data_IF_846483981229
#
_entry.id   IF_846483981229
#
_cell.length_a   1.000
_cell.length_b   1.000
_cell.length_c   1.000
_cell.angle_alpha   90.00
_cell.angle_beta   90.00
_cell.angle_gamma   90.00
#
_symmetry.space_group_name_H-M   'P 1'
#
loop_
_entity.id
_entity.type
_entity.pdbx_description
1 polymer ?
#
# COMPACT_ATOMS: atom_id res chain seq x y z
N UNK A 1 -6.24 11.03 -21.98
CA UNK A 1 -6.51 10.80 -20.09
C UNK A 1 -6.72 9.69 -19.05
N UNK A 2 -5.77 9.86 -18.70
CA UNK A 2 -5.60 8.27 -17.94
C UNK A 2 -6.83 8.75 -16.80
N UNK A 3 -8.16 7.05 -16.70
CA UNK A 3 -9.17 7.55 -15.41
C UNK A 3 -8.60 6.46 -14.57
N UNK A 4 -7.11 5.95 -14.22
CA UNK A 4 -6.98 4.58 -13.60
C UNK A 4 -6.52 5.76 -12.22
N UNK A 5 -6.76 4.95 -11.27
CA UNK A 5 -6.30 5.52 -9.69
C UNK A 5 -5.02 5.73 -9.57
N UNK A 6 -4.30 6.25 -8.14
CA UNK A 6 -3.29 6.71 -8.14
C UNK A 6 -3.35 5.03 -7.02
N UNK A 7 -1.49 4.86 -6.89
CA UNK A 7 -1.21 3.73 -5.71
C UNK A 7 -0.28 4.04 -4.73
N UNK A 8 -0.81 4.35 -3.90
CA UNK A 8 -0.33 4.80 -2.59
C UNK A 8 1.23 3.91 -2.06
N UNK A 9 2.18 4.30 -2.22
CA UNK A 9 3.30 3.63 -1.23
C UNK A 9 3.59 4.34 0.16
N UNK A 10 3.66 3.56 1.24
CA UNK A 10 4.14 4.18 2.55
C UNK A 10 5.42 3.17 2.49
N UNK A 11 6.12 3.61 2.54
CA UNK A 11 7.96 3.05 2.93
C UNK A 11 8.35 3.81 3.17
N UNK A 12 9.55 4.20 4.36
CA UNK A 12 10.55 4.71 5.01
C UNK A 12 11.92 4.56 4.47
N UNK A 13 12.19 3.52 3.85
CA UNK A 13 13.87 2.56 3.28
C UNK A 13 13.53 3.51 1.78
N UNK A 14 14.74 4.26 0.77
CA UNK A 14 15.12 4.63 0.05
C UNK A 14 14.96 3.54 -0.83
N UNK A 15 15.56 2.43 -0.70
CA UNK A 15 16.20 1.53 -1.53
C UNK A 15 15.32 0.55 -1.58
N UNK A 16 14.07 0.53 -1.15
CA UNK A 16 13.03 -0.76 -0.73
C UNK A 16 11.72 0.33 -1.83
N UNK A 17 11.77 1.63 -1.72
CA UNK A 17 10.79 2.42 -2.24
C UNK A 17 11.28 2.78 -3.74
N UNK A 18 12.59 2.50 -3.93
CA UNK A 18 13.41 2.74 -5.50
C UNK A 18 12.46 1.30 -6.27
N UNK A 19 12.94 0.26 -5.54
CA UNK A 19 12.69 -1.33 -5.41
C UNK A 19 11.25 -1.27 -6.30
N UNK A 20 10.25 -0.79 -5.53
CA UNK A 20 9.08 -0.70 -5.43
C UNK A 20 7.89 0.25 -6.63
N UNK A 21 8.52 1.35 -6.86
CA UNK A 21 8.59 1.54 -7.95
C UNK A 21 9.01 1.09 -9.36
N UNK A 22 10.06 0.89 -9.11
CA UNK A 22 10.72 0.36 -10.73
C UNK A 22 9.73 -1.04 -10.81
N UNK A 23 9.59 -1.92 -10.14
CA UNK A 23 8.51 -2.93 -10.06
C UNK A 23 7.57 -2.70 -10.83
N UNK A 24 6.79 -2.00 -9.84
CA UNK A 24 5.98 -1.63 -10.52
C UNK A 24 5.10 -0.67 -12.39
N UNK A 25 6.41 -0.25 -12.51
CA UNK A 25 6.79 0.46 -13.45
C UNK A 25 7.42 -0.65 -14.77
N UNK A 26 7.99 -1.50 -14.60
CA UNK A 26 8.15 -2.73 -15.31
C UNK A 26 7.34 -3.66 -15.73
N UNK A 27 6.09 -3.63 -14.54
CA UNK A 27 4.77 -3.96 -14.76
C UNK A 27 4.28 -3.13 -16.13
N UNK A 28 4.73 -2.59 -16.39
CA UNK A 28 4.04 -1.36 -17.26
C UNK A 28 2.63 -0.81 -16.54
N UNK A 29 2.43 -0.62 -15.57
CA UNK A 29 1.55 0.36 -14.90
C UNK A 29 1.60 1.91 -14.82
N UNK A 30 0.53 2.43 -15.26
CA UNK A 30 0.40 3.53 -15.69
C UNK A 30 -0.40 4.95 -14.78
N UNK A 31 -0.75 3.87 -13.84
CA UNK A 31 -1.56 4.27 -12.56
C UNK A 31 -0.11 5.19 -12.10
N UNK A 32 -0.58 6.36 -11.51
CA UNK A 32 0.78 7.61 -10.75
C UNK A 32 0.87 6.67 -9.15
N UNK A 33 2.27 7.36 -9.13
CA UNK A 33 2.32 6.41 -7.90
C UNK A 33 2.84 7.61 -6.69
N UNK A 34 2.02 7.36 -5.25
CA UNK A 34 2.02 8.65 -4.50
C UNK A 34 3.13 7.89 -3.15
N UNK A 35 3.78 8.64 -2.61
CA UNK A 35 4.91 8.00 -2.00
C UNK A 35 4.86 8.77 -0.65
N UNK A 36 4.62 8.13 0.67
CA UNK A 36 5.00 8.88 1.58
C UNK A 36 5.68 7.90 3.00
N UNK A 37 6.77 8.64 3.38
CA UNK A 37 7.91 8.02 3.89
C UNK A 37 7.89 7.88 5.43
N UNK A 38 6.96 8.18 6.04
CA UNK A 38 6.43 8.09 7.20
C UNK A 38 5.06 8.10 7.40
N UNK A 39 4.78 7.64 8.76
CA UNK A 39 3.15 7.24 8.98
C UNK A 39 2.20 8.35 9.50
N UNK A 40 2.69 9.41 9.70
CA UNK A 40 2.04 11.02 9.62
C UNK A 40 1.83 11.44 8.48
N UNK A 41 2.72 11.19 7.84
CA UNK A 41 2.80 11.78 5.96
C UNK A 41 2.00 11.06 5.25
N UNK A 42 1.51 9.57 5.40
CA UNK A 42 0.83 8.52 4.92
C UNK A 42 -0.63 8.88 5.43
N UNK A 43 -1.05 9.18 6.96
CA UNK A 43 -1.94 9.41 6.82
C UNK A 43 -2.86 11.19 6.10
N UNK A 44 -1.69 11.97 6.61
CA UNK A 44 -2.03 13.11 5.70
C UNK A 44 -2.08 12.63 4.27
N UNK A 45 -2.14 12.24 3.74
CA UNK A 45 -2.38 11.99 2.11
C UNK A 45 -3.16 11.10 2.23
N UNK A 46 -3.58 9.63 2.90
CA UNK A 46 -4.80 8.71 2.86
C UNK A 46 -5.95 9.52 2.96
N UNK A 47 -5.98 10.03 4.16
CA UNK A 47 -7.06 10.89 4.70
C UNK A 47 -7.93 12.03 3.90
N UNK A 48 -6.71 12.43 3.21
CA UNK A 48 -7.36 13.92 2.09
C UNK A 48 -6.86 13.63 0.97
N UNK A 49 -6.88 12.65 0.78
CA UNK A 49 -6.60 11.88 -0.86
C UNK A 49 -8.09 12.25 -1.26
N UNK A 50 -8.34 12.57 -2.53
CA UNK A 50 -9.51 12.68 -3.31
C UNK A 50 -9.19 12.96 -5.02
N UNK A 51 -9.14 12.04 -6.19
CA UNK A 51 -9.70 10.81 -5.39
C UNK A 51 -9.03 10.43 -4.50
N UNK A 52 -9.19 8.73 -3.97
CA UNK A 52 -8.83 7.98 -3.14
C UNK A 52 -8.01 7.02 -3.76
N UNK A 53 -7.12 6.41 -3.64
CA UNK A 53 -5.91 5.51 -4.33
C UNK A 53 -6.76 4.32 -4.48
N UNK A 54 -6.49 3.58 -5.98
CA UNK A 54 -6.83 2.10 -5.78
C UNK A 54 -6.72 1.04 -4.58
N UNK A 55 -5.15 1.48 -4.29
CA UNK A 55 -4.74 0.43 -3.57
C UNK A 55 -3.67 1.12 -2.27
N UNK A 56 -3.08 0.90 -1.20
CA UNK A 56 -2.06 1.24 -0.28
C UNK A 56 -1.09 0.23 0.12
N UNK A 57 -0.01 0.30 -0.14
CA UNK A 57 1.06 -0.57 -0.36
C UNK A 57 1.65 -0.08 1.03
N UNK A 58 1.56 -1.03 2.40
CA UNK A 58 2.16 -0.43 3.21
C UNK A 58 2.82 -0.87 4.11
N UNK A 59 4.17 -0.66 4.74
CA UNK A 59 4.89 -1.21 5.08
C UNK A 59 4.40 -0.96 6.72
N UNK A 60 5.07 -1.69 7.78
CA UNK A 60 4.81 -2.06 9.12
C UNK A 60 5.35 -1.04 9.75
N UNK A 61 7.02 -1.09 9.75
CA UNK A 61 7.96 -0.92 10.35
C UNK A 61 7.95 0.94 10.00
N UNK A 62 7.49 2.12 10.72
CA UNK A 62 7.85 3.06 9.94
C UNK A 62 7.82 4.03 11.07
N UNK A 63 8.85 5.59 11.27
CA UNK A 63 8.68 6.23 11.91
C UNK A 63 7.93 7.18 12.06
N UNK A 64 7.38 7.79 13.05
CA UNK A 64 6.51 9.04 13.33
C UNK A 64 5.39 7.94 14.33
N UNK A 65 4.84 7.92 13.45
CA UNK A 65 3.43 6.80 13.18
C UNK A 65 3.87 4.72 12.74
N UNK A 66 3.75 4.25 13.69
CA UNK A 66 3.67 3.11 12.76
C UNK A 66 2.99 2.42 11.96
N UNK A 67 2.95 1.54 10.95
CA UNK A 67 2.20 0.88 10.13
C UNK A 67 0.66 0.26 10.57
N UNK A 68 0.52 -0.51 11.71
CA UNK A 68 -0.50 -0.77 12.13
C UNK A 68 -1.22 0.02 12.88
N UNK A 69 -0.71 1.37 13.32
CA UNK A 69 -1.59 2.52 13.16
C UNK A 69 -2.39 3.30 12.46
N UNK A 70 -1.79 3.71 11.08
CA UNK A 70 -1.84 4.03 10.29
C UNK A 70 -3.13 3.33 9.65
N UNK A 71 -2.86 2.09 9.48
CA UNK A 71 -4.25 0.59 8.84
C UNK A 71 -5.01 1.12 10.08
N UNK A 72 -5.26 1.33 11.38
CA UNK A 72 -6.23 1.26 12.23
C UNK A 72 -7.23 3.33 11.87
N UNK A 73 -6.24 3.59 11.94
CA UNK A 73 -6.93 5.15 11.36
C UNK A 73 -7.82 4.95 9.92
N UNK A 74 -7.09 4.64 9.31
CA UNK A 74 -7.68 3.92 7.49
C UNK A 74 -9.15 3.40 7.88
N UNK A 75 -8.83 2.63 8.38
CA UNK A 75 -10.44 1.64 8.77
C UNK A 75 -11.12 2.65 9.72
N UNK A 76 -11.12 3.29 10.56
CA UNK A 76 -11.62 4.09 11.47
C UNK A 76 -12.34 5.12 10.87
N UNK A 77 -11.96 6.13 9.48
CA UNK A 77 -12.46 7.29 8.65
C UNK A 77 -13.34 6.26 7.93
N UNK A 78 -14.11 7.15 7.69
CA UNK A 78 -15.77 7.10 6.85
C UNK A 78 -15.68 6.67 5.43
N UNK A 79 -14.42 7.75 4.94
CA UNK A 79 -14.43 7.49 3.40
C UNK A 79 -12.81 6.81 2.72
N UNK A 80 -12.71 6.07 3.97
CA UNK A 80 -11.14 4.84 3.94
C UNK A 80 -11.26 4.20 4.54
N UNK A 81 -12.52 3.79 5.13
CA UNK A 81 -12.65 2.19 5.89
C UNK A 81 -12.18 0.93 4.63
N UNK A 82 -13.50 1.17 3.58
CA UNK A 82 -13.25 -0.01 2.59
C UNK A 82 -11.72 0.37 1.77
N UNK A 83 -10.88 1.03 1.87
CA UNK A 83 -9.73 1.28 0.97
C UNK A 83 -9.06 0.14 0.76
N UNK A 84 -8.44 -0.85 -0.22
CA UNK A 84 -7.40 -1.87 -0.22
C UNK A 84 -5.94 -1.60 0.23
N UNK A 85 -5.78 -2.24 1.06
CA UNK A 85 -4.67 -1.90 2.07
C UNK A 85 -4.16 -3.30 1.89
N UNK A 86 -2.50 -3.31 1.22
CA UNK A 86 -2.27 -4.15 1.39
C UNK A 86 -0.67 -4.51 2.03
N UNK A 87 -0.90 -4.71 2.96
CA UNK A 87 0.79 -4.83 3.85
C UNK A 87 1.77 -5.73 3.49
N UNK A 88 3.06 -5.07 3.29
CA UNK A 88 4.42 -4.69 2.22
C UNK A 88 5.35 -5.05 3.26
N UNK A 89 5.89 -5.62 3.76
CA UNK A 89 6.93 -5.75 5.07
C UNK A 89 7.67 -7.11 5.38
N UNK A 90 8.92 -6.49 6.16
CA UNK A 90 9.92 -7.45 6.55
C UNK A 90 9.52 -8.19 7.10
N UNK A 91 8.79 -7.79 7.87
CA UNK A 91 8.38 -8.63 9.57
C UNK A 91 7.95 -9.85 8.82
N UNK A 92 7.81 -11.21 9.62
CA UNK A 92 7.18 -12.57 9.23
C UNK A 92 6.82 -13.06 10.70
N UNK A 93 6.06 -12.16 11.40
CA UNK A 93 5.95 -12.12 13.27
C UNK A 93 4.44 -12.72 13.07
N UNK A 94 4.17 -14.09 13.98
CA UNK A 94 2.51 -14.37 13.30
C UNK A 94 1.96 -13.07 14.15
N UNK A 95 2.26 -12.39 15.30
CA UNK A 95 1.78 -11.28 15.88
C UNK A 95 1.24 -10.61 14.84
N UNK A 96 2.23 -9.83 13.91
CA UNK A 96 1.76 -8.57 12.81
C UNK A 96 1.26 -9.34 11.70
N UNK A 97 1.00 -10.28 11.97
CA UNK A 97 0.88 -10.92 10.25
C UNK A 97 -1.02 -10.88 11.33
N UNK A 98 -1.34 -11.41 11.94
CA UNK A 98 -2.53 -11.64 12.73
C UNK A 98 -2.67 -10.10 13.26
N UNK A 99 -2.70 -8.98 13.66
CA UNK A 99 -2.80 -7.82 14.31
C UNK A 99 -3.39 -7.02 12.51
N UNK A 100 -2.25 -7.38 11.82
CA UNK A 100 -2.98 -6.83 10.20
C UNK A 100 -4.23 -7.22 9.50
N UNK A 101 -4.52 -8.32 9.68
CA UNK A 101 -5.84 -8.94 9.41
C UNK A 101 -7.17 -8.94 10.33
N UNK A 102 -6.68 -8.58 11.92
CA UNK A 102 -7.50 -8.24 12.48
C UNK A 102 -8.07 -6.62 12.38
N UNK A 103 -6.95 -5.69 11.82
CA UNK A 103 -7.20 -4.62 11.71
C UNK A 103 -7.82 -3.89 10.34
N UNK A 104 -7.96 -5.07 9.24
CA UNK A 104 -8.83 -4.90 8.48
C UNK A 104 -7.66 -4.81 6.83
N UNK A 105 -6.39 -5.36 6.81
CA UNK A 105 -5.79 -5.56 5.52
C UNK A 105 -6.17 -6.57 5.15
N UNK A 106 -6.17 -6.29 3.58
CA UNK A 106 -7.03 -7.01 2.54
C UNK A 106 -5.89 -8.20 2.29
N UNK A 107 -3.95 -8.07 2.40
CA UNK A 107 -3.65 -9.03 2.03
C UNK A 107 -2.20 -8.50 2.77
N UNK A 108 -1.66 -9.59 3.15
CA UNK A 108 -0.29 -9.50 4.04
C UNK A 108 0.90 -9.99 3.08
N UNK A 109 2.01 -9.20 2.40
CA UNK A 109 3.08 -9.85 1.74
C UNK A 109 4.55 -9.57 2.81
N UNK A 110 4.70 -10.60 2.98
CA UNK A 110 6.25 -10.33 3.02
C UNK A 110 7.11 -9.96 2.14
N UNK A 111 8.27 -9.08 2.92
CA UNK A 111 9.12 -8.92 1.66
C UNK A 111 10.45 -9.51 1.61
N UNK A 112 10.49 -10.50 -0.05
CA UNK A 112 11.34 -11.33 0.33
C UNK A 112 12.88 -10.44 -0.14
N UNK A 113 14.10 -11.82 0.31
CA UNK A 113 15.58 -11.59 0.68
C UNK A 113 15.96 -11.36 -0.88
N UNK A 114 15.60 -11.95 -1.72
CA UNK A 114 16.21 -11.45 -3.06
C UNK A 114 15.44 -10.65 -3.87
N UNK A 115 16.11 -9.62 -4.61
CA UNK A 115 15.87 -8.59 -5.69
C UNK A 115 14.94 -9.37 -6.50
N UNK A 116 14.80 -10.09 -7.26
CA UNK A 116 14.20 -10.97 -8.49
C UNK A 116 12.68 -10.89 -8.12
N UNK A 117 12.63 -12.18 -6.62
CA UNK A 117 11.14 -11.90 -6.27
C UNK A 117 10.71 -11.05 -5.53
N UNK A 118 11.36 -10.02 -4.96
CA UNK A 118 10.65 -8.90 -4.24
C UNK A 118 9.99 -7.60 -5.84
N UNK A 119 10.80 -8.17 -6.66
CA UNK A 119 10.46 -7.21 -8.30
C UNK A 119 9.18 -8.00 -8.64
N UNK A 120 8.86 -9.53 -8.88
CA UNK A 120 8.03 -10.04 -9.10
C UNK A 120 6.90 -9.96 -7.97
N UNK A 121 6.83 -10.21 -6.76
CA UNK A 121 5.84 -9.73 -6.10
C UNK A 121 5.11 -8.36 -6.04
N UNK A 122 5.65 -7.09 -6.35
CA UNK A 122 5.88 -6.23 -5.96
C UNK A 122 4.91 -5.87 -7.77
N UNK A 123 5.26 -6.40 -8.84
CA UNK A 123 5.16 -6.51 -10.46
C UNK A 123 3.06 -7.03 -9.80
N UNK A 124 3.18 -7.99 -9.75
CA UNK A 124 1.65 -8.86 -9.00
C UNK A 124 0.69 -8.06 -8.59
N UNK A 125 1.40 -7.55 -7.58
CA UNK A 125 0.38 -6.76 -6.61
C UNK A 125 0.20 -4.94 -7.65
N UNK A 126 0.75 -4.87 -8.67
CA UNK A 126 -0.02 -3.78 -9.07
C UNK A 126 -0.84 -3.87 -10.45
N UNK A 127 -0.38 -5.16 -10.75
CA UNK A 127 -1.49 -5.95 -11.63
C UNK A 127 -2.77 -5.97 -11.49
N UNK A 128 -2.90 -6.87 -10.27
CA UNK A 128 -4.13 -7.19 -9.38
C UNK A 128 -4.82 -5.98 -9.36
N UNK A 129 -4.26 -5.19 -7.86
CA UNK A 129 -5.02 -4.35 -7.38
C UNK A 129 -4.78 -2.66 -8.04
N UNK A 130 -4.01 -2.40 -8.90
CA UNK A 130 -3.98 -1.68 -10.11
C UNK A 130 -5.02 -1.73 -11.06
N UNK A 131 -5.25 -2.44 -12.02
CA UNK A 131 -5.60 -3.26 -12.88
C UNK A 131 -6.87 -4.09 -12.95
N UNK A 132 -6.74 -5.47 -12.55
CA UNK A 132 -7.74 -6.27 -12.36
C UNK A 132 -8.44 -6.40 -11.41
N UNK A 133 -8.55 -5.78 -10.13
CA UNK A 133 -9.03 -5.53 -9.41
C UNK A 133 -10.44 -4.53 -9.68
N UNK A 134 -11.71 -4.68 -9.47
CA UNK A 134 -12.73 -3.82 -9.36
C UNK A 134 -12.77 -2.94 -8.11
N UNK A 135 -12.70 -1.86 -8.32
CA UNK A 135 -12.60 -0.78 -7.26
C UNK A 135 -14.52 -0.42 -6.62
N UNK A 136 -13.69 0.42 -6.00
CA UNK A 136 -15.21 0.63 -5.14
C UNK A 136 -15.44 2.35 -5.61
N UNK A 137 -16.62 1.83 -5.93
CA UNK A 137 -17.56 2.86 -6.65
C UNK A 137 -17.43 4.40 -5.83
N UNK A 138 -16.80 5.31 -6.55
CA UNK A 138 -17.33 6.46 -6.09
C UNK A 138 -18.64 7.31 -5.45
N UNK A 139 -18.28 7.52 -4.34
CA UNK A 139 -19.92 8.61 -3.90
C UNK A 139 -20.46 7.35 -2.89
N UNK A 140 -19.86 6.12 -2.39
CA UNK A 140 -20.19 4.91 -1.54
C UNK A 140 -19.68 5.22 0.07
#
# INVERSE_FOLDING_TARGET
>A
MSNLSSIFIVEDNPDDERLTIRALKKGQIANEIVVARNGEEALNLVLNADPLPCVVLLDLKLPKVDGLEVLRRIRANARTRLLPVVVLTSSSEDRDIVESYSLGANSYVRKPVEIDRFTDAVRQLGLYWGVVNEQIPKGL
#
